data_IF_832993928935
#
_entry.id   IF_832993928935
#
_cell.length_a   1.000
_cell.length_b   1.000
_cell.length_c   1.000
_cell.angle_alpha   90.00
_cell.angle_beta   90.00
_cell.angle_gamma   90.00
#
_symmetry.space_group_name_H-M   'P 1'
#
loop_
_entity.id
_entity.type
_entity.pdbx_description
1 polymer ?
#
# COMPACT_ATOMS: atom_id res chain seq x y z
N UNK A 1 12.79 17.78 -5.98
CA UNK A 1 12.19 17.60 -4.25
C UNK A 1 10.86 16.16 -4.37
N UNK A 2 10.47 15.91 -5.50
CA UNK A 2 9.31 15.11 -5.92
C UNK A 2 10.03 13.64 -5.51
N UNK A 3 11.17 13.53 -6.25
CA UNK A 3 11.25 12.13 -6.02
C UNK A 3 12.21 11.58 -4.64
N UNK A 4 12.97 12.75 -4.25
CA UNK A 4 13.48 12.60 -2.83
C UNK A 4 12.27 12.36 -1.81
N UNK A 5 11.24 12.75 -1.79
CA UNK A 5 10.15 12.71 -0.98
C UNK A 5 9.59 11.29 -1.29
N UNK A 6 9.39 11.07 -2.18
CA UNK A 6 8.57 9.50 -2.47
C UNK A 6 10.25 8.69 -2.11
N UNK A 7 11.23 8.69 -2.33
CA UNK A 7 12.53 7.72 -2.13
C UNK A 7 12.31 8.03 -0.45
N UNK A 8 12.56 9.01 0.08
CA UNK A 8 12.55 8.98 1.70
C UNK A 8 11.68 8.04 2.32
N UNK A 9 10.09 8.08 1.93
CA UNK A 9 8.67 7.78 2.22
C UNK A 9 9.20 5.95 1.81
N UNK A 10 9.88 5.73 1.22
CA UNK A 10 9.66 4.75 0.57
C UNK A 10 10.41 4.06 1.68
N UNK A 11 12.00 4.15 1.60
CA UNK A 11 13.19 3.69 2.84
C UNK A 11 12.22 3.51 4.29
N UNK A 12 11.86 4.69 4.36
CA UNK A 12 10.69 4.39 5.99
C UNK A 12 10.14 2.97 5.83
N UNK A 13 8.99 2.83 4.20
CA UNK A 13 8.27 1.69 4.32
C UNK A 13 9.36 0.64 4.24
N UNK A 14 10.43 0.64 3.83
CA UNK A 14 11.26 -0.21 3.51
C UNK A 14 11.75 -1.02 5.22
N UNK A 15 12.07 -0.20 5.73
CA UNK A 15 12.55 -0.13 7.43
C UNK A 15 11.40 -0.97 8.16
N UNK A 16 10.20 -0.45 7.81
CA UNK A 16 9.15 -0.81 8.72
C UNK A 16 8.81 -2.27 8.42
N UNK A 17 8.94 -2.65 6.79
CA UNK A 17 8.61 -4.25 6.43
C UNK A 17 10.33 -5.27 6.76
N UNK A 18 11.32 -4.64 7.14
CA UNK A 18 12.34 -5.28 7.27
C UNK A 18 12.55 -5.69 8.69
N UNK A 19 11.84 -4.41 9.93
CA UNK A 19 11.80 -4.68 11.06
C UNK A 19 10.72 -5.57 11.02
N UNK A 20 9.52 -5.70 10.48
CA UNK A 20 8.06 -6.58 10.67
C UNK A 20 8.60 -8.17 10.81
N UNK A 21 9.27 -8.19 9.25
CA UNK A 21 9.57 -8.91 9.00
C UNK A 21 10.55 -9.94 10.00
N UNK A 22 11.79 -9.54 10.30
CA UNK A 22 12.74 -9.90 11.31
C UNK A 22 12.42 -9.63 12.99
N UNK A 23 11.94 -9.12 12.87
CA UNK A 23 11.34 -9.17 14.32
C UNK A 23 10.14 -9.40 14.79
N UNK A 24 8.99 -9.12 13.80
CA UNK A 24 7.84 -9.26 14.19
C UNK A 24 7.41 -10.85 15.12
N UNK A 25 8.52 -11.58 15.15
CA UNK A 25 8.12 -12.67 15.90
C UNK A 25 7.81 -12.17 17.39
N UNK A 26 8.22 -10.94 17.83
CA UNK A 26 8.30 -10.27 19.24
C UNK A 26 6.63 -10.06 19.46
N UNK A 27 5.96 -9.23 18.49
CA UNK A 27 4.41 -8.87 18.03
C UNK A 27 3.54 -10.29 18.09
N UNK A 28 2.24 -10.60 19.21
CA UNK A 28 1.90 -11.60 19.31
C UNK A 28 1.44 -11.96 18.01
N UNK A 29 0.72 -12.97 17.43
CA UNK A 29 -0.06 -13.22 15.99
C UNK A 29 -1.01 -12.64 16.18
N UNK A 30 -1.61 -12.03 14.97
CA UNK A 30 -3.03 -11.53 14.99
C UNK A 30 -4.21 -12.30 13.93
N UNK A 31 -4.48 -13.35 15.12
CA UNK A 31 -5.51 -14.12 14.55
C UNK A 31 -4.02 -15.06 13.84
N UNK A 32 -4.47 -16.14 12.43
CA UNK A 32 -3.97 -16.85 11.76
C UNK A 32 -2.69 -16.15 11.60
N UNK A 33 -2.31 -14.83 11.76
CA UNK A 33 -0.87 -14.34 10.74
C UNK A 33 0.03 -13.82 11.93
N UNK A 34 0.86 -14.45 11.33
CA UNK A 34 2.29 -14.03 12.40
C UNK A 34 3.02 -13.24 11.26
N UNK A 35 3.26 -11.85 12.19
CA UNK A 35 3.97 -10.31 11.31
C UNK A 35 5.53 -11.09 10.86
N UNK A 36 6.38 -12.40 11.84
CA UNK A 36 7.63 -12.78 10.70
C UNK A 36 7.10 -13.88 9.57
N UNK A 37 7.69 -12.97 8.57
CA UNK A 37 7.61 -13.88 7.52
C UNK A 37 6.92 -13.43 6.52
N UNK A 38 5.90 -12.43 7.42
CA UNK A 38 4.92 -11.40 6.24
C UNK A 38 5.30 -10.03 6.42
N UNK A 39 6.79 -9.59 6.69
CA UNK A 39 6.61 -8.43 6.90
C UNK A 39 6.09 -7.31 5.72
N UNK A 40 6.60 -8.33 4.52
CA UNK A 40 6.22 -7.43 3.40
C UNK A 40 4.78 -6.85 3.10
N UNK A 41 3.75 -8.28 3.20
CA UNK A 41 2.55 -7.69 3.52
C UNK A 41 2.01 -6.66 4.61
N UNK A 42 2.48 -7.09 5.55
CA UNK A 42 2.28 -6.04 6.95
C UNK A 42 2.09 -4.52 6.53
N UNK A 43 3.71 -4.45 5.97
CA UNK A 43 3.83 -2.73 5.84
C UNK A 43 3.63 -2.23 4.42
N UNK A 44 3.86 -2.80 3.46
CA UNK A 44 3.97 -2.39 2.51
C UNK A 44 2.47 -2.25 1.70
N UNK A 45 1.73 -3.17 2.11
CA UNK A 45 0.08 -3.19 1.26
C UNK A 45 -0.89 -2.16 2.64
N UNK A 46 -0.25 -1.74 4.21
CA UNK A 46 -0.99 -0.98 4.73
C UNK A 46 0.13 0.79 4.44
N UNK A 47 0.58 0.55 4.18
CA UNK A 47 1.80 1.78 4.26
C UNK A 47 1.58 2.88 2.43
N UNK A 48 1.76 1.80 1.73
CA UNK A 48 2.14 2.32 0.14
C UNK A 48 0.67 2.80 -0.09
N UNK A 49 -0.56 2.14 -0.41
CA UNK A 49 -1.91 3.30 -0.85
C UNK A 49 -1.59 4.46 0.18
N UNK A 50 -1.32 4.37 1.32
CA UNK A 50 -1.41 5.79 2.39
C UNK A 50 0.16 6.84 1.57
N UNK A 51 0.83 6.59 1.30
CA UNK A 51 2.10 7.03 0.71
C UNK A 51 1.89 7.77 -0.55
N UNK A 52 0.62 7.08 -1.52
CA UNK A 52 0.79 6.95 -2.80
C UNK A 52 -0.72 8.32 -2.43
N UNK A 53 -1.83 8.24 -1.93
CA UNK A 53 -2.32 9.03 -1.42
C UNK A 53 -1.99 10.37 -0.88
N UNK A 54 -1.39 10.59 0.18
CA UNK A 54 -0.58 11.68 0.53
C UNK A 54 0.40 11.94 -0.44
N UNK A 55 1.23 11.25 -0.84
CA UNK A 55 2.16 12.02 -2.16
C UNK A 55 1.21 12.62 -3.06
N UNK A 56 0.65 11.86 -3.76
CA UNK A 56 -0.03 12.58 -4.79
C UNK A 56 -1.18 14.28 -4.64
N UNK A 57 -1.82 14.28 -3.01
CA UNK A 57 -2.26 14.93 -2.62
C UNK A 57 -1.51 15.96 -2.06
N UNK A 58 0.29 15.64 -1.71
CA UNK A 58 0.81 16.56 -1.46
C UNK A 58 1.37 17.25 -3.04
N UNK A 59 1.28 16.89 -3.96
CA UNK A 59 2.17 17.04 -5.14
C UNK A 59 1.09 18.05 -5.96
N UNK A 60 -0.38 17.89 -5.63
CA UNK A 60 -1.48 17.94 -6.10
C UNK A 60 -1.42 19.71 -5.34
N UNK A 61 -1.51 20.00 -4.22
CA UNK A 61 -1.43 21.03 -3.37
C UNK A 61 -0.22 21.87 -4.01
N UNK A 62 0.87 21.56 -4.10
CA UNK A 62 2.12 21.92 -4.25
C UNK A 62 2.10 22.63 -5.52
N UNK A 63 1.70 22.38 -6.67
CA UNK A 63 1.73 22.12 -7.82
C UNK A 63 0.11 22.91 -8.62
N UNK A 64 -0.37 23.12 -7.72
CA UNK A 64 -1.96 23.66 -8.39
C UNK A 64 -2.82 22.96 -9.42
N UNK A 65 -2.87 21.64 -9.61
CA UNK A 65 -3.20 21.10 -10.41
C UNK A 65 -2.23 20.48 -11.34
N UNK A 66 -1.06 20.91 -11.58
CA UNK A 66 -0.28 20.31 -12.67
C UNK A 66 0.58 19.55 -12.15
N UNK A 67 -0.28 18.38 -11.48
CA UNK A 67 0.96 17.68 -10.70
C UNK A 67 1.17 16.05 -11.62
N UNK A 68 0.63 15.96 -12.18
CA UNK A 68 0.98 14.62 -12.53
C UNK A 68 2.55 14.45 -12.70
N UNK A 69 3.69 15.27 -13.34
CA UNK A 69 4.89 14.64 -13.69
C UNK A 69 5.49 14.81 -12.28
N UNK A 70 4.90 16.13 -11.05
CA UNK A 70 5.40 15.83 -9.65
C UNK A 70 5.45 14.49 -8.81
N UNK A 71 3.81 14.14 -9.30
CA UNK A 71 3.26 12.89 -8.52
C UNK A 71 4.06 11.54 -9.33
N UNK A 72 4.47 11.53 -10.57
CA UNK A 72 4.54 10.18 -11.17
C UNK A 72 6.57 10.19 -10.49
N UNK A 73 7.21 11.42 -10.72
CA UNK A 73 8.55 11.37 -10.47
C UNK A 73 8.40 10.68 -8.74
N UNK A 74 7.45 11.36 -7.90
CA UNK A 74 7.18 10.86 -6.37
C UNK A 74 7.23 9.54 -6.07
N UNK A 75 6.42 8.32 -6.96
CA UNK A 75 5.75 7.36 -7.40
C UNK A 75 6.79 6.68 -7.66
N UNK A 76 8.14 6.91 -8.46
CA UNK A 76 9.04 6.56 -8.93
C UNK A 76 10.08 6.73 -7.77
N UNK A 77 10.16 7.34 -7.71
CA UNK A 77 10.90 7.24 -5.45
C UNK A 77 10.66 6.79 -4.79
N UNK A 78 9.39 6.79 -4.37
CA UNK A 78 8.79 6.02 -3.57
C UNK A 78 9.08 4.30 -4.00
N UNK A 79 8.48 4.27 -5.30
CA UNK A 79 9.20 2.50 -5.62
C UNK A 79 10.15 2.18 -5.80
N UNK A 80 11.26 3.26 -6.03
CA UNK A 80 13.03 2.68 -5.42
C UNK A 80 12.93 2.74 -4.43
N UNK A 81 12.11 3.31 -2.86
CA UNK A 81 12.57 3.35 -2.05
C UNK A 81 11.83 2.31 -1.01
N UNK A 82 10.73 1.96 -1.34
CA UNK A 82 10.27 0.28 -0.80
C UNK A 82 11.20 -0.58 -1.28
N UNK A 83 11.66 -1.04 -2.81
CA UNK A 83 12.64 -1.85 -3.43
C UNK A 83 14.11 -1.78 -2.73
N UNK A 84 14.51 -0.92 -2.28
CA UNK A 84 15.34 -1.32 -1.10
C UNK A 84 14.99 -1.97 0.27
N UNK A 85 13.79 -2.52 0.49
CA UNK A 85 13.95 -3.68 1.69
C UNK A 85 14.94 -5.01 1.02
N UNK A 86 14.89 -5.56 -0.01
CA UNK A 86 15.20 -5.96 -0.70
C UNK A 86 17.48 -5.93 -0.36
N UNK A 87 17.45 -5.24 -0.82
CA UNK A 87 19.36 -4.79 -0.42
C UNK A 87 19.71 -4.91 1.18
N UNK A 88 18.73 -4.07 1.97
CA UNK A 88 18.73 -4.33 3.31
C UNK A 88 19.15 -5.41 3.36
N UNK A 89 17.65 -6.41 3.14
CA UNK A 89 17.65 -7.85 3.69
C UNK A 89 19.12 -9.11 3.59
N UNK A 90 19.21 -8.39 2.32
CA UNK A 90 20.71 -9.26 1.39
C UNK A 90 22.25 -8.65 2.04
N UNK A 91 22.29 -7.80 2.89
CA UNK A 91 23.20 -6.93 3.35
C UNK A 91 22.81 -7.49 5.31
N UNK A 92 22.06 -7.13 5.72
CA UNK A 92 21.55 -7.59 7.16
C UNK A 92 21.33 -9.20 7.61
N UNK A 93 20.58 -9.30 6.39
CA UNK A 93 19.91 -10.97 6.81
C UNK A 93 20.10 -11.44 5.22
N UNK A 94 21.26 -11.94 5.10
CA UNK A 94 21.84 -12.72 3.81
C UNK A 94 21.47 -14.05 4.29
N UNK A 95 20.45 -14.42 3.35
CA UNK A 95 20.10 -16.20 2.59
C UNK A 95 21.57 -17.24 2.40
N UNK A 96 22.19 -16.65 2.05
CA UNK A 96 23.39 -17.56 1.55
C UNK A 96 24.42 -16.68 2.07
N UNK A 97 26.11 -17.45 2.15
CA UNK A 97 27.15 -16.59 2.62
C UNK A 97 27.60 -15.63 1.43
N UNK A 98 27.57 -15.82 -0.13
CA UNK A 98 27.78 -15.57 -1.09
C UNK A 98 26.23 -14.69 -1.77
N UNK A 99 25.68 -14.60 -0.70
CA UNK A 99 24.69 -13.21 -1.15
C UNK A 99 25.48 -11.55 -1.54
N UNK A 100 25.43 -11.21 -2.54
CA UNK A 100 25.93 -10.03 -2.94
C UNK A 100 24.94 -8.64 -3.54
N UNK A 101 25.31 -7.82 -2.90
CA UNK A 101 24.30 -6.77 -3.48
C UNK A 101 23.94 -6.53 -4.64
N UNK A 102 24.67 -7.06 -5.24
CA UNK A 102 24.25 -7.20 -6.97
C UNK A 102 23.27 -8.15 -7.17
N UNK A 103 23.27 -9.41 -6.45
CA UNK A 103 21.93 -9.69 -6.56
C UNK A 103 20.44 -9.49 -6.36
N UNK A 104 20.93 -8.37 -5.65
CA UNK A 104 19.54 -7.83 -4.77
C UNK A 104 18.73 -6.85 -6.12
N UNK A 105 19.91 -6.41 -7.18
CA UNK A 105 18.89 -5.26 -7.66
C UNK A 105 17.51 -6.20 -8.58
N UNK A 106 17.30 -7.74 -8.90
CA UNK A 106 16.11 -7.88 -9.70
C UNK A 106 15.34 -7.43 -8.59
N UNK A 107 15.47 -8.09 -7.56
CA UNK A 107 14.65 -8.17 -6.34
C UNK A 107 14.16 -7.03 -6.20
N UNK A 108 14.86 -5.85 -5.86
CA UNK A 108 14.73 -4.17 -5.60
C UNK A 108 13.27 -3.76 -6.91
N UNK A 109 13.80 -3.86 -8.12
CA UNK A 109 12.93 -3.71 -9.18
C UNK A 109 11.55 -4.29 -8.92
N UNK A 110 11.84 -5.61 -9.07
CA UNK A 110 10.23 -6.54 -8.70
C UNK A 110 9.24 -5.85 -7.66
N UNK A 111 10.27 -5.68 -6.30
CA UNK A 111 9.45 -5.23 -5.27
C UNK A 111 8.80 -3.63 -5.27
N UNK A 112 9.69 -3.03 -5.72
CA UNK A 112 9.19 -1.26 -6.65
C UNK A 112 7.98 -1.41 -7.01
N UNK A 113 8.05 -2.17 -8.36
CA UNK A 113 7.24 -2.75 -9.45
C UNK A 113 5.85 -3.40 -8.83
N UNK A 114 5.76 -4.06 -7.88
CA UNK A 114 5.11 -4.59 -7.84
C UNK A 114 4.00 -4.62 -6.16
N UNK A 115 4.90 -3.77 -5.28
CA UNK A 115 3.87 -3.04 -4.17
C UNK A 115 3.39 -1.68 -4.45
N UNK A 116 4.39 -1.08 -5.64
CA UNK A 116 4.02 0.36 -5.72
C UNK A 116 4.35 1.01 -7.22
N UNK A 117 4.12 0.51 -8.03
CA UNK A 117 4.22 1.01 -9.05
C UNK A 117 3.13 0.28 -9.88
N UNK A 118 2.53 -0.90 -9.83
CA UNK A 118 1.14 -1.86 -10.31
C UNK A 118 -0.28 -1.07 -9.40
N UNK A 119 -0.34 -0.93 -8.25
CA UNK A 119 -0.96 -0.26 -7.49
C UNK A 119 -1.11 1.14 -7.75
N UNK A 120 -0.49 1.91 -8.38
CA UNK A 120 -0.18 3.08 -8.15
C UNK A 120 -1.41 3.35 -9.61
N UNK A 121 -0.39 2.82 -10.96
CA UNK A 121 -1.56 2.29 -12.27
C UNK A 121 -2.98 2.42 -11.73
N UNK A 122 -3.32 1.25 -11.02
CA UNK A 122 -4.52 1.36 -10.22
C UNK A 122 -5.12 2.42 -9.72
N UNK A 123 -4.67 3.12 -9.41
CA UNK A 123 -5.10 4.25 -8.22
C UNK A 123 -5.17 5.51 -9.22
N UNK A 124 -4.22 5.54 -10.36
CA UNK A 124 -4.40 6.61 -11.58
C UNK A 124 -5.77 6.97 -11.91
N UNK A 125 -6.29 5.26 -12.78
CA UNK A 125 -7.36 4.90 -13.26
C UNK A 125 -8.18 5.68 -12.45
N UNK A 126 -8.57 5.33 -11.51
CA UNK A 126 -9.64 5.59 -10.25
C UNK A 126 -9.43 7.28 -10.00
N UNK A 127 -8.49 7.71 -9.89
CA UNK A 127 -8.01 9.33 -9.28
C UNK A 127 -8.15 10.33 -10.18
N UNK A 128 -7.87 9.83 -11.99
CA UNK A 128 -7.88 10.79 -12.75
C UNK A 128 -9.38 11.05 -13.33
N UNK A 129 -10.69 10.06 -13.48
CA UNK A 129 -11.50 10.13 -13.90
C UNK A 129 -12.42 11.05 -12.38
N UNK A 130 -11.99 10.76 -10.66
CA UNK A 130 -12.44 11.92 -10.15
C UNK A 130 -12.14 13.12 -10.23
N UNK A 131 -10.40 13.01 -10.17
CA UNK A 131 -10.01 14.60 -10.56
C UNK A 131 -10.79 15.63 -11.39
N UNK A 132 -10.75 15.03 -12.76
CA UNK A 132 -11.17 15.46 -13.74
C UNK A 132 -13.02 15.70 -13.97
N UNK A 133 -13.77 15.53 -12.91
CA UNK A 133 -14.79 15.35 -12.58
C UNK A 133 -15.68 14.60 -13.82
N UNK A 134 -15.58 13.24 -14.71
CA UNK A 134 -15.85 12.65 -15.08
C UNK A 134 -16.92 11.99 -14.10
N UNK A 135 -16.56 11.62 -13.57
CA UNK A 135 -17.48 10.52 -12.63
C UNK A 135 -17.45 11.67 -10.84
N UNK A 136 -18.99 11.58 -10.90
CA UNK A 136 -19.12 12.52 -9.68
C UNK A 136 -18.59 11.92 -8.33
N UNK A 137 -18.17 12.92 -7.41
CA UNK A 137 -17.41 12.45 -5.65
C UNK A 137 -18.36 12.92 -5.14
N UNK A 138 -19.49 12.31 -5.00
CA UNK A 138 -20.68 12.12 -4.29
C UNK A 138 -20.12 10.51 -3.15
N UNK A 139 -20.86 10.62 -1.89
CA UNK A 139 -20.77 9.51 -0.79
C UNK A 139 -20.30 8.15 -1.42
N UNK A 140 -21.68 7.54 -1.79
CA UNK A 140 -21.72 6.28 -3.16
C UNK A 140 -20.94 5.78 -3.99
N UNK A 141 -20.13 6.64 -4.68
CA UNK A 141 -18.80 6.76 -5.72
C UNK A 141 -17.79 6.65 -4.69
N UNK A 142 -17.25 7.36 -3.69
CA UNK A 142 -16.65 7.41 -2.67
C UNK A 142 -16.38 5.71 -2.25
N UNK A 143 -17.91 5.16 -1.04
CA UNK A 143 -18.27 4.19 -1.03
C UNK A 143 -17.62 2.89 -1.81
N UNK A 144 -18.53 3.04 -2.85
CA UNK A 144 -18.03 1.73 -3.93
C UNK A 144 -16.39 1.80 -4.32
N UNK A 145 -15.76 3.08 -4.76
CA UNK A 145 -14.27 3.05 -4.89
C UNK A 145 -13.70 2.53 -3.55
N UNK A 146 -14.09 2.35 -2.42
CA UNK A 146 -13.43 2.22 -1.54
C UNK A 146 -13.58 0.26 -1.24
N UNK A 147 -14.27 0.38 -0.98
CA UNK A 147 -15.02 -1.19 -0.92
C UNK A 147 -14.64 -2.50 -2.05
N UNK A 148 -14.92 -2.04 -3.26
CA UNK A 148 -14.95 -2.56 -4.75
C UNK A 148 -13.41 -3.27 -5.02
N UNK A 149 -12.52 -3.21 -3.85
CA UNK A 149 -11.07 -3.39 -3.62
C UNK A 149 -11.29 -4.49 -2.22
N UNK A 150 -11.34 -4.40 -1.16
CA UNK A 150 -12.15 -5.43 0.00
C UNK A 150 -12.19 -6.65 -0.74
N UNK A 151 -13.39 -7.29 -1.41
CA UNK A 151 -13.35 -8.49 -1.86
C UNK A 151 -11.88 -8.68 -2.71
N UNK A 152 -11.30 -7.92 -3.33
CA UNK A 152 -10.05 -8.84 -4.53
C UNK A 152 -8.64 -8.51 -3.43
N UNK A 153 -8.98 -8.51 -2.01
CA UNK A 153 -7.49 -8.44 -0.86
C UNK A 153 -6.54 -9.58 -1.02
N UNK A 154 -7.14 -10.26 -1.16
CA UNK A 154 -7.02 -11.78 -1.32
C UNK A 154 -6.54 -12.50 -2.77
N UNK A 155 -6.95 -12.05 -2.95
CA UNK A 155 -6.33 -12.68 -4.71
C UNK A 155 -5.65 -11.73 -5.81
N UNK A 156 -5.69 -10.36 -5.55
CA UNK A 156 -5.02 -8.79 -6.15
C UNK A 156 -4.88 -7.86 -5.25
N UNK A 157 -4.08 -8.29 -3.91
CA UNK A 157 -3.74 -7.51 -2.99
C UNK A 157 -3.45 -5.84 -4.19
N UNK A 158 -2.69 -5.68 -5.18
CA UNK A 158 -2.25 -4.64 -5.69
C UNK A 158 -4.00 -4.27 -6.50
N UNK A 159 -4.46 -4.63 -6.76
CA UNK A 159 -5.90 -4.04 -7.41
C UNK A 159 -6.41 -3.04 -5.59
N UNK A 160 -6.73 -3.77 -5.09
CA UNK A 160 -6.83 -3.14 -3.31
C UNK A 160 -6.33 -1.81 -2.85
N UNK A 161 -4.82 -2.13 -2.96
CA UNK A 161 -3.88 -1.10 -2.46
C UNK A 161 -4.47 0.08 -3.34
N UNK A 162 -4.27 -0.54 -4.83
CA UNK A 162 -4.69 0.87 -6.11
C UNK A 162 -5.61 1.23 -6.02
N UNK A 163 -7.32 0.99 -5.93
CA UNK A 163 -8.21 1.29 -5.51
C UNK A 163 -8.43 2.07 -4.50
N UNK A 164 -8.04 1.73 -3.10
CA UNK A 164 -8.45 2.05 -2.28
C UNK A 164 -6.88 3.76 -1.82
N UNK A 165 -5.79 3.37 -2.78
CA UNK A 165 -5.20 5.10 -2.81
C UNK A 165 -5.91 5.78 -3.80
N UNK A 166 -6.10 5.70 -4.83
CA UNK A 166 -7.11 6.03 -5.79
C UNK A 166 -8.12 6.61 -5.52
N UNK A 167 -8.86 6.04 -4.52
CA UNK A 167 -10.07 6.81 -4.45
C UNK A 167 -9.92 7.89 -3.43
N UNK A 168 -8.92 8.00 -2.57
CA UNK A 168 -8.37 8.61 -1.21
C UNK A 168 -7.81 9.56 -1.70
N UNK A 169 -7.00 9.46 -2.49
CA UNK A 169 -6.33 10.61 -3.83
C UNK A 169 -7.30 11.58 -4.38
N UNK A 170 -8.50 10.86 -5.03
CA UNK A 170 -9.81 11.75 -5.31
C UNK A 170 -10.89 12.27 -4.52
N UNK A 171 -10.77 11.43 -3.27
CA UNK A 171 -11.62 12.24 -1.86
C UNK A 171 -11.31 13.52 -1.79
N UNK A 172 -9.90 13.54 -1.19
CA UNK A 172 -8.85 14.31 -1.07
C UNK A 172 -8.79 15.94 -1.87
N UNK A 173 -8.45 15.46 -2.98
CA UNK A 173 -8.85 16.54 -3.88
C UNK A 173 -10.28 17.48 -3.69
N UNK A 174 -11.08 16.59 -3.52
CA UNK A 174 -12.35 17.29 -3.65
C UNK A 174 -13.15 17.94 -2.41
N UNK A 175 -12.15 17.69 -1.31
CA UNK A 175 -12.63 18.19 0.35
C UNK A 175 -11.36 18.28 1.00
N UNK A 176 -11.81 19.92 1.41
CA UNK A 176 -10.58 20.79 1.73
C UNK A 176 -10.92 20.18 3.51
N UNK A 177 -9.64 19.52 3.92
CA UNK A 177 -9.46 19.67 4.96
C UNK A 177 -9.88 17.81 6.09
N UNK A 178 -10.46 17.18 5.36
CA UNK A 178 -10.41 15.96 6.09
C UNK A 178 -9.40 14.59 5.52
N UNK A 179 -8.39 15.41 5.05
CA UNK A 179 -6.90 14.34 4.83
C UNK A 179 -6.56 13.39 6.24
N UNK A 180 -6.72 13.75 7.20
CA UNK A 180 -6.05 12.97 8.63
C UNK A 180 -7.38 11.90 8.67
N UNK A 181 -8.76 12.34 8.33
CA UNK A 181 -9.97 11.56 8.41
C UNK A 181 -9.75 10.38 6.99
N UNK A 182 -9.22 10.93 6.05
CA UNK A 182 -9.32 9.86 5.14
C UNK A 182 -8.07 9.08 5.14
N UNK A 183 -7.16 9.33 5.88
CA UNK A 183 -5.67 8.51 6.60
C UNK A 183 -6.19 7.55 7.24
N UNK A 184 -7.13 7.92 8.05
CA UNK A 184 -7.28 6.75 9.43
C UNK A 184 -8.28 5.98 8.22
N UNK A 185 -9.08 6.67 7.63
CA UNK A 185 -10.13 5.65 6.60
C UNK A 185 -9.19 4.34 5.91
N UNK A 186 -8.44 5.14 5.49
CA UNK A 186 -7.68 4.18 4.56
C UNK A 186 -6.81 2.76 5.59
N UNK A 187 -6.31 3.53 6.46
CA UNK A 187 -5.34 2.39 7.14
C UNK A 187 -6.41 1.50 7.80
N UNK A 188 -7.58 1.90 8.08
CA UNK A 188 -8.98 1.27 8.38
C UNK A 188 -9.09 -0.06 7.71
N UNK A 189 -9.13 0.42 6.51
CA UNK A 189 -9.63 -0.36 5.27
C UNK A 189 -8.60 -0.97 4.65
N UNK A 190 -6.47 -1.04 4.34
CA UNK A 190 -6.01 -2.08 4.58
C UNK A 190 -5.86 -2.87 5.87
N UNK A 191 -5.69 -2.51 6.98
CA UNK A 191 -5.69 -3.28 8.06
C UNK A 191 -7.00 -4.76 8.48
N UNK A 192 -8.01 -4.04 7.20
CA UNK A 192 -9.48 -5.04 7.11
C UNK A 192 -9.13 -5.83 6.67
N UNK A 193 -8.41 -5.60 5.08
CA UNK A 193 -7.77 -6.11 3.80
C UNK A 193 -6.50 -7.04 4.53
N UNK A 194 -5.96 -7.04 4.92
CA UNK A 194 -4.72 -8.04 5.46
C UNK A 194 -5.19 -8.78 6.47
N UNK A 195 -5.47 -8.37 7.79
CA UNK A 195 -6.04 -9.06 8.48
C UNK A 195 -6.89 -9.76 8.62
N UNK A 196 -8.17 -8.39 8.65
CA UNK A 196 -9.98 -8.73 8.78
C UNK A 196 -10.35 -10.26 7.89
N UNK A 197 -10.41 -9.97 6.74
CA UNK A 197 -10.90 -10.92 6.19
C UNK A 197 -9.98 -12.24 6.25
N UNK A 198 -9.07 -12.40 6.37
CA UNK A 198 -8.42 -13.99 6.12
C UNK A 198 -8.51 -14.09 7.61
N UNK A 199 -8.63 -13.51 8.62
CA UNK A 199 -9.24 -14.01 9.89
C UNK A 199 -10.68 -14.72 10.15
N UNK A 200 -11.73 -13.55 9.28
CA UNK A 200 -13.04 -14.16 8.72
C UNK A 200 -13.09 -15.56 7.94
N UNK A 201 -12.17 -15.52 7.26
CA UNK A 201 -12.22 -16.89 6.51
C UNK A 201 -11.89 -18.05 7.21
N UNK A 202 -10.22 -17.59 8.11
CA UNK A 202 -10.03 -19.05 8.83
C UNK A 202 -10.77 -19.53 10.26
N UNK A 203 -12.35 -19.21 10.53
CA UNK A 203 -12.92 -18.70 11.34
C UNK A 203 -14.19 -19.67 10.36
N UNK A 204 -14.50 -19.88 9.31
CA UNK A 204 -15.33 -20.36 8.37
C UNK A 204 -16.48 -19.39 7.87
N UNK A 205 -16.41 -18.11 8.25
CA UNK A 205 -17.28 -17.17 8.59
C UNK A 205 -18.02 -16.69 7.14
N UNK A 206 -16.99 -16.59 6.39
CA UNK A 206 -17.09 -16.07 4.97
C UNK A 206 -17.26 -17.04 4.50
N UNK A 207 -17.33 -18.24 4.47
CA UNK A 207 -17.21 -19.89 3.39
C UNK A 207 -19.04 -20.02 3.84
N UNK A 208 -19.19 -19.59 4.79
CA UNK A 208 -20.85 -20.45 5.29
C UNK A 208 -20.42 -21.81 5.82
N UNK A 209 -19.52 -22.34 6.31
CA UNK A 209 -19.12 -23.09 6.98
C UNK A 209 -19.22 -23.00 8.74
N UNK A 210 -19.68 -24.23 9.07
CA UNK A 210 -20.33 -23.76 10.48
C UNK A 210 -19.34 -23.27 11.40
N UNK A 211 -19.55 -22.54 12.62
CA UNK A 211 -18.85 -22.68 13.59
C UNK A 211 -18.27 -23.51 14.37
N UNK A 212 -17.30 -24.62 14.35
CA UNK A 212 -16.53 -25.32 15.37
C UNK A 212 -17.13 -26.58 15.59
N UNK A 213 -16.55 -27.81 15.83
CA UNK A 213 -14.74 -27.95 16.07
C UNK A 213 -14.53 -28.87 15.46
N UNK A 214 -13.40 -29.05 15.32
CA UNK A 214 -11.92 -30.48 15.61
C UNK A 214 -10.88 -29.93 15.65
#
# INVERSE_FOLDING_TARGET
MSFITGLITGVVIAGAWVALEHYGSVIPPIGPFALSGNGAFAAAEILVPIAIFWGWSWATNRWSGRSLIPATIYTLGLAVGVGIAVPIDAVFYPANPDSTLANSIPGLIATGTIFVLLPAIVAAAIYLPLKSGRIPTNGIVLLIGYLIGLPLALLYPMITMGTVAGTAAGHAWRTTGSKIFIAILVILLMVIAIFGIPYLLSRGVLTGAPLFPR
#
